data_IF_872175642328
#
_entry.id   IF_872175642328
#
_cell.length_a   1.000
_cell.length_b   1.000
_cell.length_c   1.000
_cell.angle_alpha   90.00
_cell.angle_beta   90.00
_cell.angle_gamma   90.00
#
_symmetry.space_group_name_H-M   'P 1'
#
loop_
_entity.id
_entity.type
_entity.pdbx_description
1 polymer ?
#
# COMPACT_ATOMS: atom_id res chain seq x y z
N UNK A 1 -24.06 5.55 7.24
CA UNK A 1 -23.09 5.94 7.50
C UNK A 1 -21.75 5.07 6.47
N UNK A 2 -20.42 5.88 6.27
CA UNK A 2 -19.68 4.70 5.45
C UNK A 2 -19.03 4.37 6.65
N UNK A 3 -18.25 3.40 6.36
CA UNK A 3 -17.75 3.14 7.19
C UNK A 3 -15.88 3.82 6.98
N UNK A 4 -15.20 4.07 7.84
CA UNK A 4 -13.68 4.82 7.59
C UNK A 4 -13.12 3.91 6.81
N UNK A 5 -12.31 4.45 5.39
CA UNK A 5 -11.70 3.83 4.71
C UNK A 5 -9.75 3.25 5.57
N UNK A 6 -9.71 2.34 5.49
CA UNK A 6 -8.04 1.84 5.96
C UNK A 6 -7.31 1.59 5.37
N UNK A 7 -6.33 1.42 5.41
CA UNK A 7 -4.88 1.09 4.86
C UNK A 7 -4.84 -0.55 5.43
N UNK A 8 -4.20 -1.37 3.92
CA UNK A 8 -3.63 -2.43 4.60
C UNK A 8 -2.14 -2.17 3.92
N UNK A 9 -1.85 -2.58 5.02
CA UNK A 9 0.12 -2.39 4.70
C UNK A 9 0.82 -3.99 4.74
N UNK A 10 1.92 -3.54 4.29
CA UNK A 10 2.52 -5.11 3.86
C UNK A 10 4.14 -5.11 3.76
N UNK A 11 4.69 -4.85 4.95
CA UNK A 11 5.64 -4.80 5.00
C UNK A 11 6.54 -5.80 5.72
N UNK A 12 7.70 -6.63 5.63
CA UNK A 12 8.59 -8.14 5.83
C UNK A 12 9.09 -7.56 7.02
N UNK A 13 10.10 -6.22 6.82
CA UNK A 13 10.53 -5.69 7.98
C UNK A 13 9.81 -5.50 9.36
N UNK A 14 9.90 -5.88 10.79
CA UNK A 14 9.23 -5.53 11.45
C UNK A 14 9.01 -4.46 12.02
N UNK A 15 10.26 -3.71 12.15
CA UNK A 15 10.58 -2.00 12.66
C UNK A 15 10.40 -1.24 11.63
N UNK A 16 10.32 -1.43 10.47
CA UNK A 16 9.70 -0.32 9.65
C UNK A 16 8.01 -0.78 9.26
N UNK A 17 7.55 -1.74 9.48
CA UNK A 17 6.23 -1.94 9.54
C UNK A 17 5.67 -1.25 10.79
N UNK A 18 6.24 -1.54 11.63
CA UNK A 18 5.73 -0.86 12.92
C UNK A 18 5.57 0.74 13.06
N UNK A 19 7.20 1.36 12.59
CA UNK A 19 7.13 2.48 12.41
C UNK A 19 6.31 3.01 11.59
N UNK A 20 5.61 2.70 10.09
CA UNK A 20 4.87 3.35 9.39
C UNK A 20 3.27 2.76 9.84
N UNK A 21 3.00 1.99 10.61
CA UNK A 21 1.75 1.83 11.17
C UNK A 21 1.53 2.87 11.99
N UNK A 22 2.30 2.73 13.26
CA UNK A 22 2.30 4.15 13.85
C UNK A 22 2.36 5.14 13.59
N UNK A 23 2.64 5.68 12.54
CA UNK A 23 2.31 7.31 11.68
C UNK A 23 1.20 6.97 11.26
N UNK A 24 0.61 5.97 10.80
CA UNK A 24 -0.56 6.29 10.21
C UNK A 24 -1.81 6.20 11.56
N UNK A 25 -1.44 5.48 12.60
CA UNK A 25 -2.28 5.52 13.62
C UNK A 25 -2.05 6.85 14.62
N UNK A 26 -1.12 7.60 14.52
CA UNK A 26 -0.82 8.88 15.15
C UNK A 26 -1.66 9.79 14.13
N UNK A 27 -1.92 9.77 13.00
CA UNK A 27 -2.45 10.40 11.50
C UNK A 27 -4.03 9.95 12.04
N UNK A 28 -4.61 9.47 12.19
CA UNK A 28 -5.80 9.31 12.88
C UNK A 28 -6.51 8.27 11.61
N UNK A 29 -5.42 7.10 10.98
CA UNK A 29 -5.81 6.62 9.94
C UNK A 29 -5.75 5.06 10.17
N UNK A 30 -6.98 4.06 9.96
CA UNK A 30 -7.07 3.04 10.52
C UNK A 30 -6.37 2.27 9.49
N UNK A 31 -5.28 1.05 10.33
CA UNK A 31 -4.50 0.12 9.17
C UNK A 31 -4.32 -1.17 9.63
N UNK A 32 -4.31 -2.01 8.87
CA UNK A 32 -4.31 -3.41 9.10
C UNK A 32 -2.65 -3.63 8.74
N UNK A 33 -1.67 -4.27 9.58
CA UNK A 33 -0.18 -4.45 8.86
C UNK A 33 -0.06 -6.16 9.09
N UNK A 34 0.70 -6.22 7.54
CA UNK A 34 0.85 -7.68 7.28
C UNK A 34 2.43 -7.93 7.09
N UNK A 35 2.42 -9.21 7.15
CA UNK A 35 4.43 -9.00 7.15
C UNK A 35 4.93 -9.68 5.26
N UNK A 36 3.62 -10.69 4.94
CA UNK A 36 3.41 -10.84 3.42
C UNK A 36 2.29 -10.39 2.56
N UNK A 37 2.16 -10.49 1.34
CA UNK A 37 1.51 -10.56 0.36
C UNK A 37 0.33 -11.72 0.53
N UNK A 38 0.60 -12.69 0.77
CA UNK A 38 -0.55 -13.78 1.00
C UNK A 38 -1.38 -13.29 2.36
N UNK A 39 -0.71 -13.07 3.22
CA UNK A 39 -1.73 -12.80 4.23
C UNK A 39 -2.36 -11.13 3.75
N UNK A 40 -2.25 -10.70 3.19
CA UNK A 40 -2.93 -9.62 2.53
C UNK A 40 -4.18 -10.17 1.90
N UNK A 41 -3.66 -10.87 1.03
CA UNK A 41 -4.44 -11.21 -0.30
C UNK A 41 -5.70 -11.48 0.62
N UNK A 42 -5.65 -12.14 1.51
CA UNK A 42 -6.99 -12.92 2.18
C UNK A 42 -8.07 -11.80 3.09
N UNK A 43 -7.58 -10.71 2.90
CA UNK A 43 -8.67 -9.50 3.25
C UNK A 43 -8.99 -8.72 2.78
N UNK A 44 -8.45 -8.87 1.22
CA UNK A 44 -8.83 -7.99 -0.04
C UNK A 44 -9.89 -8.57 -0.35
N UNK A 45 -10.97 -7.76 -0.88
CA UNK A 45 -11.90 -8.00 -1.81
C UNK A 45 -12.16 -7.18 -2.65
N UNK A 46 -13.08 -7.13 -3.90
CA UNK A 46 -13.25 -5.99 -5.07
C UNK A 46 -13.69 -4.76 -4.27
N UNK A 47 -14.73 -4.80 -3.52
CA UNK A 47 -15.06 -3.50 -2.65
C UNK A 47 -14.62 -2.84 -1.74
N UNK A 48 -13.14 -3.69 -0.90
CA UNK A 48 -12.43 -3.14 -0.08
C UNK A 48 -12.33 -1.54 0.28
N UNK A 49 -13.04 -0.95 1.15
CA UNK A 49 -12.99 0.04 2.11
C UNK A 49 -11.46 0.72 2.66
N UNK A 50 -10.69 0.79 1.09
CA UNK A 50 -9.47 1.43 1.66
C UNK A 50 -8.68 1.29 0.82
N UNK A 51 -6.96 1.47 1.14
CA UNK A 51 -5.98 1.41 0.03
C UNK A 51 -4.65 0.13 0.25
N UNK A 52 -4.26 -0.46 -0.66
CA UNK A 52 -2.57 -0.94 -0.03
C UNK A 52 -1.53 -0.25 -0.35
N UNK A 53 -1.08 -0.50 0.51
CA UNK A 53 0.91 0.13 0.76
C UNK A 53 1.30 -1.20 0.88
N UNK A 54 2.79 -1.57 0.18
CA UNK A 54 3.19 -2.67 -0.04
C UNK A 54 5.04 -2.66 -0.47
N UNK A 55 5.70 -2.97 0.02
CA UNK A 55 7.19 -3.21 -0.19
C UNK A 55 7.60 -4.11 -1.47
N UNK A 56 8.04 -3.43 -2.42
CA UNK A 56 8.28 -4.38 -3.79
C UNK A 56 9.00 -5.66 -3.62
N UNK A 57 9.70 -5.39 -2.72
CA UNK A 57 10.49 -6.70 -2.49
C UNK A 57 10.29 -7.26 -0.81
N UNK A 58 9.10 -8.96 -1.20
CA UNK A 58 8.88 -9.70 -0.01
C UNK A 58 9.28 -11.22 0.27
N UNK A 59 8.89 -11.89 0.84
CA UNK A 59 9.16 -13.11 0.54
C UNK A 59 8.08 -13.87 0.16
N UNK A 60 8.11 -14.96 -0.72
CA UNK A 60 7.09 -15.06 -1.14
C UNK A 60 6.38 -15.00 -2.49
N UNK A 61 5.30 -14.20 -2.47
CA UNK A 61 4.96 -13.33 -3.65
C UNK A 61 4.83 -11.81 -2.98
N UNK A 62 5.85 -10.99 -4.03
CA UNK A 62 6.64 -10.01 -3.95
C UNK A 62 5.58 -8.88 -4.37
N UNK A 63 6.03 -7.57 -4.53
CA UNK A 63 4.83 -6.44 -4.13
C UNK A 63 4.52 -6.14 -5.68
N UNK A 64 5.15 -6.77 -6.70
CA UNK A 64 4.77 -6.40 -8.28
C UNK A 64 3.83 -7.39 -8.37
N UNK A 65 3.57 -8.66 -7.72
CA UNK A 65 2.82 -9.81 -8.45
C UNK A 65 1.39 -9.63 -7.35
N UNK A 66 1.55 -8.92 -6.43
CA UNK A 66 0.72 -8.26 -5.39
C UNK A 66 -0.18 -7.05 -6.01
N UNK A 67 0.61 -6.24 -6.77
CA UNK A 67 0.15 -5.33 -7.49
C UNK A 67 -0.80 -5.69 -8.63
N UNK A 68 0.04 -6.75 -9.37
CA UNK A 68 -1.06 -7.25 -10.43
C UNK A 68 -2.18 -7.90 -10.06
N UNK A 69 -2.19 -8.46 -9.15
CA UNK A 69 -3.25 -8.93 -8.59
C UNK A 69 -4.55 -8.30 -7.85
N UNK A 70 -3.77 -7.44 -7.25
CA UNK A 70 -5.34 -6.05 -7.12
C UNK A 70 -5.70 -5.57 -8.11
N UNK A 71 -5.20 -5.47 -9.52
CA UNK A 71 -5.19 -4.80 -10.33
C UNK A 71 -6.20 -5.48 -10.80
N UNK A 72 -6.16 -7.07 -11.26
CA UNK A 72 -7.29 -7.61 -11.72
C UNK A 72 -8.52 -7.74 -10.89
N UNK A 73 -8.01 -7.71 -9.54
CA UNK A 73 -9.20 -7.64 -8.36
C UNK A 73 -10.23 -6.58 -8.63
N UNK A 74 -9.69 -5.18 -8.72
CA UNK A 74 -10.24 -4.12 -8.93
C UNK A 74 -9.19 -2.92 -8.97
N UNK A 75 -9.41 -2.55 -10.63
CA UNK A 75 -8.61 -1.64 -10.69
C UNK A 75 -8.31 -0.07 -10.23
N UNK A 76 -9.70 0.22 -9.58
CA UNK A 76 -9.70 1.13 -9.35
C UNK A 76 -9.25 1.20 -7.30
N UNK A 77 -8.35 0.20 -7.06
CA UNK A 77 -8.10 -0.13 -5.60
C UNK A 77 -6.67 0.26 -5.77
N UNK A 78 -6.06 1.62 -5.32
CA UNK A 78 -5.10 2.11 -4.92
C UNK A 78 -3.89 1.23 -4.43
N UNK A 79 -2.99 1.10 -5.16
CA UNK A 79 -1.62 1.01 -4.29
C UNK A 79 -0.69 1.68 -4.55
N UNK A 80 -0.07 1.38 -3.48
CA UNK A 80 1.15 2.49 -2.82
C UNK A 80 2.47 1.38 -2.89
N UNK A 81 3.62 1.76 -4.01
CA UNK A 81 4.34 1.01 -3.47
C UNK A 81 5.71 1.68 -3.31
N UNK A 82 6.54 0.71 -1.88
CA UNK A 82 7.87 0.99 -1.28
C UNK A 82 9.04 0.28 -2.05
N UNK A 83 9.74 1.21 -2.71
CA UNK A 83 10.93 1.11 -3.15
C UNK A 83 12.24 0.63 -2.25
N UNK A 84 13.49 -0.25 -2.88
CA UNK A 84 14.49 0.20 -1.89
C UNK A 84 15.33 1.25 -2.56
N UNK A 85 16.30 1.78 -2.54
CA UNK A 85 17.33 3.06 -3.02
C UNK A 85 17.75 2.71 -4.33
N UNK A 86 17.57 3.08 -5.30
CA UNK A 86 18.40 2.75 -6.42
C UNK A 86 17.13 1.73 -7.52
N UNK A 87 16.61 1.71 -6.59
CA UNK A 87 15.36 0.56 -7.39
C UNK A 87 14.08 1.65 -8.55
N UNK A 88 14.88 2.56 -9.17
CA UNK A 88 14.06 3.26 -10.47
C UNK A 88 13.59 2.39 -11.41
N UNK A 89 14.21 1.38 -11.83
CA UNK A 89 13.54 0.47 -12.94
C UNK A 89 12.21 -0.14 -12.13
N UNK A 90 12.13 -0.46 -11.23
CA UNK A 90 11.03 -0.97 -10.80
C UNK A 90 10.01 -0.41 -10.04
N UNK A 91 10.54 0.79 -9.84
CA UNK A 91 9.52 2.15 -9.63
C UNK A 91 8.68 2.37 -10.97
N UNK A 92 9.25 2.33 -12.35
CA UNK A 92 9.25 2.99 -13.19
C UNK A 92 8.38 1.43 -13.75
N UNK A 93 8.41 0.03 -13.57
CA UNK A 93 7.45 -0.94 -13.80
C UNK A 93 6.07 -0.74 -12.99
N UNK A 94 6.63 -0.34 -12.01
CA UNK A 94 4.95 -0.60 -10.86
C UNK A 94 3.96 0.59 -11.25
N UNK A 95 4.32 1.90 -11.52
CA UNK A 95 3.70 2.87 -12.41
C UNK A 95 3.01 2.30 -13.40
N UNK A 96 3.61 1.77 -14.45
CA UNK A 96 3.35 0.88 -16.07
C UNK A 96 1.76 -0.21 -15.74
N UNK A 97 2.58 -0.94 -14.80
CA UNK A 97 1.22 -1.84 -14.23
C UNK A 97 0.68 -1.11 -13.09
N UNK A 98 -0.35 0.07 -12.83
CA UNK A 98 -1.42 0.44 -12.49
C UNK A 98 -1.01 1.11 -11.03
N UNK A 99 0.21 1.11 -10.45
CA UNK A 99 0.40 1.44 -8.82
C UNK A 99 0.00 3.06 -9.21
N UNK A 100 -1.02 3.50 -7.69
CA UNK A 100 -1.15 4.60 -7.75
C UNK A 100 -0.17 5.64 -7.63
N UNK A 101 1.47 5.20 -7.05
CA UNK A 101 2.22 6.07 -6.31
C UNK A 101 3.18 4.90 -5.87
N UNK A 102 4.69 5.63 -6.13
CA UNK A 102 5.74 4.99 -5.41
C UNK A 102 6.49 5.64 -4.43
N UNK A 103 6.87 5.20 -3.21
CA UNK A 103 7.74 5.75 -2.36
C UNK A 103 9.23 5.20 -2.30
N UNK A 104 9.75 5.64 -2.46
CA UNK A 104 11.86 5.48 -2.19
C UNK A 104 11.95 5.20 -0.91
N UNK A 105 12.53 4.56 -0.39
CA UNK A 105 13.16 4.14 0.91
C UNK A 105 14.82 5.00 1.28
N UNK A 106 15.03 5.59 1.98
CA UNK A 106 14.43 6.11 2.98
C UNK A 106 13.24 7.43 2.90
N UNK A 107 12.21 6.99 3.50
CA UNK A 107 11.11 8.10 3.35
C UNK A 107 10.82 8.74 4.57
N UNK A 108 10.18 10.24 4.66
CA UNK A 108 9.81 10.64 6.12
C UNK A 108 8.65 9.81 6.35
N UNK A 109 8.03 9.93 7.25
CA UNK A 109 6.76 9.08 7.98
C UNK A 109 5.35 10.42 7.83
N UNK A 110 5.81 11.65 7.78
CA UNK A 110 5.02 12.65 7.28
C UNK A 110 4.88 12.41 5.90
N UNK A 111 5.94 11.87 4.95
CA UNK A 111 5.54 11.69 3.28
C UNK A 111 4.77 11.08 2.96
N UNK A 112 4.75 9.39 3.83
CA UNK A 112 3.69 8.57 3.79
C UNK A 112 2.36 8.73 3.99
N UNK A 113 2.46 9.84 5.04
CA UNK A 113 0.90 10.01 5.71
C UNK A 113 0.25 10.68 4.23
N UNK A 114 0.97 11.66 4.38
CA UNK A 114 0.53 12.79 2.74
C UNK A 114 0.26 11.69 1.57
N UNK A 115 0.78 11.28 0.88
CA UNK A 115 0.26 9.75 -0.24
C UNK A 115 -0.40 8.92 0.24
N UNK A 116 -0.75 8.41 1.36
CA UNK A 116 -1.46 7.52 1.76
C UNK A 116 -3.26 8.66 1.84
N UNK A 117 -3.46 9.65 2.39
CA UNK A 117 -4.40 10.45 2.37
C UNK A 117 -4.71 10.86 1.01
N UNK A 118 -3.99 11.06 -0.04
CA UNK A 118 -4.41 11.33 -1.51
C UNK A 118 -4.81 9.73 -1.66
N UNK A 119 -4.02 8.88 -1.46
CA UNK A 119 -4.64 7.74 -2.06
C UNK A 119 -6.09 7.18 -1.76
N UNK A 120 -6.37 7.40 -0.42
CA UNK A 120 -7.69 7.19 0.39
C UNK A 120 -8.93 8.03 -0.02
N UNK A 121 -8.33 9.44 -0.78
CA UNK A 121 -9.35 10.81 -1.24
C UNK A 121 -9.61 10.58 -2.34
N UNK A 122 -8.88 9.34 -3.34
CA UNK A 122 -9.51 8.81 -4.73
C UNK A 122 -10.40 7.69 -4.48
N UNK A 123 -9.94 6.87 -3.63
CA UNK A 123 -10.70 5.27 -3.22
C UNK A 123 -12.21 5.70 -2.51
N UNK A 124 -12.47 7.05 -2.12
CA UNK A 124 -13.77 7.03 -1.60
C UNK A 124 -14.72 8.19 -2.51
N UNK A 125 -13.80 8.05 -3.52
CA UNK A 125 -14.82 8.92 -4.96
C UNK A 125 -15.64 7.79 -5.69
N UNK A 126 -14.55 6.66 -5.53
CA UNK A 126 -15.93 5.11 -6.62
C UNK A 126 -16.15 4.68 -5.72
N UNK A 127 -16.22 4.75 -4.52
CA UNK A 127 -17.16 3.73 -3.02
C UNK A 127 -18.15 4.78 -3.15
#
# INVERSE_FOLDING_TARGET
MTPPLSVLLVEDDPNVRLGCEQAMQLAGIPVDAFATAEEAQRRLSADYAGIVVTDMRLPGMDGMALLRWVNQLDPNLPVIMITGHGDVTLAVEAMRSGAYDFMQKPFSTGDLVDVVRRALEKRQLVL
#
